data_IF_998469863485
#
_entry.id   IF_998469863485
#
_cell.length_a   1.000
_cell.length_b   1.000
_cell.length_c   1.000
_cell.angle_alpha   90.00
_cell.angle_beta   90.00
_cell.angle_gamma   90.00
#
_symmetry.space_group_name_H-M   'P 1'
#
loop_
_entity.id
_entity.type
_entity.pdbx_description
1 polymer ?
#
# COMPACT_ATOMS: atom_id res chain seq x y z
N UNK A 1 21.79 2.15 -31.30
CA UNK A 1 20.30 2.45 -31.11
C UNK A 1 19.48 1.67 -30.46
N UNK A 2 19.20 2.00 -29.38
CA UNK A 2 18.67 1.10 -29.07
C UNK A 2 16.89 1.53 -28.11
N UNK A 3 16.35 1.05 -28.59
CA UNK A 3 14.60 1.38 -28.23
C UNK A 3 14.98 1.81 -26.77
N UNK A 4 13.92 2.61 -26.09
CA UNK A 4 13.75 2.64 -24.81
C UNK A 4 12.19 2.01 -24.71
N UNK A 5 12.36 0.84 -23.70
CA UNK A 5 10.81 0.38 -23.42
C UNK A 5 10.45 1.44 -22.36
N UNK A 6 9.22 2.16 -22.80
CA UNK A 6 8.89 2.74 -22.14
C UNK A 6 7.91 2.42 -21.43
N UNK A 7 8.10 2.58 -19.67
CA UNK A 7 7.69 1.77 -18.57
C UNK A 7 6.03 2.15 -18.47
N UNK A 8 5.48 2.23 -19.44
CA UNK A 8 3.65 2.20 -19.18
C UNK A 8 3.10 1.39 -18.92
N UNK A 9 3.30 0.46 -18.43
CA UNK A 9 2.80 -1.44 -18.08
C UNK A 9 2.40 -0.86 -16.39
N UNK A 10 1.52 -0.76 -16.14
CA UNK A 10 1.08 -0.99 -14.31
C UNK A 10 0.09 0.24 -13.70
N UNK A 11 -0.71 0.93 -14.32
CA UNK A 11 -1.84 1.51 -14.30
C UNK A 11 -3.07 0.92 -14.44
N UNK A 12 -3.35 0.22 -13.97
CA UNK A 12 -4.73 -0.91 -13.75
C UNK A 12 -5.74 0.65 -13.44
N UNK A 13 -6.45 1.09 -14.44
CA UNK A 13 -7.80 1.86 -14.54
C UNK A 13 -8.52 0.83 -13.16
N UNK A 14 -8.98 2.09 -12.24
CA UNK A 14 -9.68 0.76 -10.86
C UNK A 14 -11.21 0.63 -11.45
N UNK A 15 -11.59 1.15 -12.89
CA UNK A 15 -13.33 0.60 -13.22
C UNK A 15 -12.57 -0.51 -14.06
N UNK A 16 -11.11 -0.87 -14.89
CA UNK A 16 -11.02 -2.23 -15.45
C UNK A 16 -10.30 -2.95 -14.35
N UNK A 17 -10.42 -3.22 -13.01
CA UNK A 17 -10.43 -4.11 -12.40
C UNK A 17 -11.57 -4.24 -11.63
N UNK A 18 -12.25 -3.39 -12.01
CA UNK A 18 -13.73 -3.75 -11.36
C UNK A 18 -14.61 -4.58 -12.52
N UNK A 19 -14.19 -4.35 -13.94
CA UNK A 19 -14.72 -4.87 -14.99
C UNK A 19 -14.19 -6.89 -14.90
N UNK A 20 -13.42 -6.73 -14.11
CA UNK A 20 -12.20 -8.42 -14.12
C UNK A 20 -13.34 -8.92 -12.52
N UNK A 21 -13.96 -7.94 -11.88
CA UNK A 21 -14.93 -8.85 -10.45
C UNK A 21 -15.74 -9.49 -10.72
N UNK A 22 -16.25 -10.42 -11.50
CA UNK A 22 -17.50 -11.13 -11.39
C UNK A 22 -17.56 -11.66 -10.53
N UNK A 23 -19.50 -12.02 -10.07
CA UNK A 23 -19.38 -13.20 -9.13
C UNK A 23 -18.88 -14.35 -9.20
N UNK A 24 -19.58 -14.51 -10.74
CA UNK A 24 -19.26 -16.12 -11.40
C UNK A 24 -17.76 -16.55 -11.12
N UNK A 25 -16.70 -15.72 -11.60
CA UNK A 25 -15.15 -15.69 -11.63
C UNK A 25 -14.75 -16.04 -10.07
N UNK A 26 -15.70 -15.25 -9.05
CA UNK A 26 -15.19 -15.17 -7.57
C UNK A 26 -15.72 -16.54 -7.37
N UNK A 27 -17.20 -16.77 -7.37
CA UNK A 27 -17.89 -18.61 -7.06
C UNK A 27 -16.61 -19.22 -7.82
N UNK A 28 -16.48 -19.17 -9.12
CA UNK A 28 -15.39 -20.26 -9.26
C UNK A 28 -14.36 -20.62 -8.50
N UNK A 29 -13.41 -19.36 -8.38
CA UNK A 29 -12.77 -19.54 -7.41
C UNK A 29 -12.99 -20.24 -6.25
N UNK A 30 -14.40 -20.09 -5.63
CA UNK A 30 -14.91 -20.43 -3.81
C UNK A 30 -15.01 -22.19 -4.74
N UNK A 31 -15.09 -22.44 -5.54
CA UNK A 31 -15.15 -24.38 -5.66
C UNK A 31 -14.02 -24.88 -6.56
N UNK A 32 -13.25 -23.95 -6.58
CA UNK A 32 -11.68 -24.19 -7.36
C UNK A 32 -10.86 -24.89 -6.46
N UNK A 33 -10.36 -25.42 -5.75
CA UNK A 33 -9.12 -25.23 -4.79
C UNK A 33 -7.51 -24.63 -5.25
N UNK A 34 -7.13 -25.17 -6.69
CA UNK A 34 -6.29 -24.82 -7.09
C UNK A 34 -5.79 -23.04 -7.72
N UNK A 35 -7.27 -22.51 -8.05
CA UNK A 35 -7.98 -20.89 -8.14
C UNK A 35 -7.47 -20.60 -6.66
N UNK A 36 -7.65 -21.50 -5.75
CA UNK A 36 -7.62 -20.42 -4.33
C UNK A 36 -6.59 -20.71 -4.22
N UNK A 37 -5.42 -21.70 -4.16
CA UNK A 37 -4.04 -21.87 -4.17
C UNK A 37 -3.26 -20.95 -4.88
N UNK A 38 -3.80 -20.56 -6.38
CA UNK A 38 -3.38 -19.43 -6.93
C UNK A 38 -3.63 -17.75 -6.35
N UNK A 39 -5.10 -17.84 -5.88
CA UNK A 39 -4.75 -16.61 -5.11
C UNK A 39 -4.07 -16.41 -3.58
N UNK A 40 -3.40 -17.13 -3.26
CA UNK A 40 -2.43 -17.01 -2.32
C UNK A 40 -1.49 -17.07 -2.55
N UNK A 41 -0.90 -17.78 -3.87
CA UNK A 41 0.67 -17.27 -4.69
C UNK A 41 0.77 -15.86 -4.90
N UNK A 42 -0.24 -14.74 -4.99
CA UNK A 42 0.16 -13.29 -4.77
C UNK A 42 0.53 -12.68 -3.06
N UNK A 43 0.16 -13.64 -2.59
CA UNK A 43 1.08 -13.04 -1.23
C UNK A 43 2.35 -13.61 -1.10
N UNK A 44 3.70 -12.54 -0.79
CA UNK A 44 4.89 -12.76 -0.98
C UNK A 44 5.16 -12.17 0.86
N UNK A 45 6.83 -12.69 0.81
CA UNK A 45 7.66 -12.29 1.76
C UNK A 45 6.45 -12.79 3.45
N UNK A 46 6.46 -11.89 4.85
CA UNK A 46 5.93 -12.25 5.63
C UNK A 46 4.81 -12.49 5.92
N UNK A 47 3.93 -11.87 5.20
CA UNK A 47 2.66 -11.84 5.50
C UNK A 47 2.03 -13.35 4.84
N UNK A 48 2.65 -14.36 4.43
CA UNK A 48 2.33 -15.73 4.19
C UNK A 48 2.45 -16.51 5.83
N UNK A 49 2.82 -15.86 6.76
CA UNK A 49 2.91 -16.73 7.91
C UNK A 49 1.73 -16.49 8.60
N UNK A 50 0.83 -17.79 9.09
CA UNK A 50 -0.37 -17.38 9.76
C UNK A 50 -1.68 -18.49 9.24
N UNK A 51 -1.08 -17.98 7.69
CA UNK A 51 -2.15 -18.74 6.68
C UNK A 51 -2.78 -20.40 6.82
N UNK A 52 -3.30 -20.84 7.45
CA UNK A 52 -3.80 -21.92 6.86
C UNK A 52 -3.69 -22.58 6.13
N UNK A 53 -3.30 -23.99 5.42
CA UNK A 53 -2.85 -24.24 4.11
C UNK A 53 -4.46 -24.97 3.48
N UNK A 54 -3.77 -24.47 2.54
CA UNK A 54 -5.28 -24.45 0.99
C UNK A 54 -6.34 -25.38 1.88
N UNK A 55 -6.44 -26.23 2.23
CA UNK A 55 -6.91 -27.60 2.81
C UNK A 55 -7.81 -27.15 3.84
N UNK A 56 -7.36 -26.23 4.94
CA UNK A 56 -7.88 -25.66 5.93
C UNK A 56 -8.51 -24.31 5.89
N UNK A 57 -8.51 -23.53 4.43
CA UNK A 57 -9.09 -22.55 4.10
C UNK A 57 -10.53 -22.39 3.84
N UNK A 58 -11.64 -21.81 4.53
CA UNK A 58 -12.82 -21.92 4.42
C UNK A 58 -13.20 -21.09 3.78
N UNK A 59 -14.30 -21.15 2.33
CA UNK A 59 -14.27 -19.96 1.41
C UNK A 59 -16.00 -20.17 1.89
N UNK A 60 -16.22 -19.18 2.52
CA UNK A 60 -17.55 -18.83 2.64
C UNK A 60 -18.48 -19.26 1.57
N UNK A 61 -19.83 -19.79 1.75
CA UNK A 61 -20.78 -20.08 0.62
C UNK A 61 -21.43 -18.84 -0.36
N UNK A 62 -21.13 -17.66 0.49
CA UNK A 62 -21.64 -16.30 -0.16
C UNK A 62 -20.51 -15.43 -0.10
N UNK A 63 -19.76 -15.86 -0.43
CA UNK A 63 -17.81 -15.35 -0.48
C UNK A 63 -18.08 -13.94 -1.84
N UNK A 64 -18.83 -14.67 -3.03
CA UNK A 64 -18.96 -14.04 -4.32
C UNK A 64 -20.03 -12.84 -3.99
N UNK A 65 -21.39 -13.00 -3.22
CA UNK A 65 -22.11 -11.95 -2.99
C UNK A 65 -21.71 -10.38 -2.29
N UNK A 66 -20.55 -11.39 -1.31
CA UNK A 66 -20.17 -10.55 0.25
C UNK A 66 -19.10 -9.97 -0.89
N UNK A 67 -18.32 -9.86 -1.61
CA UNK A 67 -17.02 -9.43 -2.45
C UNK A 67 -17.57 -8.46 -3.65
N UNK A 68 -19.20 -8.45 -4.42
CA UNK A 68 -19.20 -8.27 -5.34
C UNK A 68 -19.98 -6.81 -4.79
N UNK A 69 -20.63 -7.28 -3.62
CA UNK A 69 -20.86 -5.78 -2.64
C UNK A 69 -20.42 -4.90 -2.38
N UNK A 70 -19.12 -5.12 -1.61
CA UNK A 70 -18.13 -4.66 -1.36
C UNK A 70 -17.41 -3.74 -2.26
N UNK A 71 -17.30 -3.88 -3.41
CA UNK A 71 -16.30 -3.65 -4.44
C UNK A 71 -17.71 -2.49 -5.45
N UNK A 72 -18.80 -3.09 -5.13
CA UNK A 72 -19.78 -1.97 -5.73
C UNK A 72 -19.88 -0.80 -4.63
N UNK A 73 -20.40 -0.88 -3.24
CA UNK A 73 -20.18 -0.15 -2.37
C UNK A 73 -18.56 1.32 -2.77
N UNK A 74 -17.28 0.25 -3.10
CA UNK A 74 -16.55 0.84 -3.23
C UNK A 74 -16.89 2.20 -4.48
N UNK A 75 -17.35 1.24 -5.16
CA UNK A 75 -17.38 2.03 -6.46
C UNK A 75 -18.42 3.46 -6.71
N UNK A 76 -19.37 3.40 -5.89
CA UNK A 76 -20.14 4.38 -5.34
C UNK A 76 -19.56 5.09 -4.71
N UNK A 77 -18.70 5.09 -3.38
CA UNK A 77 -18.52 6.08 -2.76
C UNK A 77 -17.29 6.68 -3.50
N UNK A 78 -16.37 6.32 -4.29
CA UNK A 78 -15.70 7.02 -5.48
C UNK A 78 -16.59 7.61 -6.41
N UNK A 79 -17.73 7.33 -6.87
CA UNK A 79 -18.48 8.62 -7.70
C UNK A 79 -19.13 9.70 -6.86
N UNK A 80 -19.90 8.97 -5.70
CA UNK A 80 -20.43 10.14 -4.55
C UNK A 80 -19.24 11.07 -4.43
N UNK A 81 -17.46 10.89 -3.99
CA UNK A 81 -16.68 12.26 -3.73
C UNK A 81 -16.73 12.62 -4.55
N UNK A 82 -16.62 11.85 -5.99
CA UNK A 82 -16.17 13.23 -7.64
C UNK A 82 -17.06 13.54 -7.74
N UNK A 83 -18.62 13.37 -7.20
CA UNK A 83 -20.04 14.29 -7.64
C UNK A 83 -19.40 15.77 -6.34
N UNK A 84 -19.81 15.06 -5.03
CA UNK A 84 -19.49 16.14 -4.08
C UNK A 84 -17.93 17.11 -4.35
N UNK A 85 -17.42 16.69 -5.33
CA UNK A 85 -16.04 17.50 -5.10
C UNK A 85 -15.94 18.86 -6.16
N UNK A 86 -16.99 20.07 -5.38
CA UNK A 86 -16.53 21.00 -5.67
C UNK A 86 -15.29 21.99 -5.38
N UNK A 87 -14.32 21.59 -6.12
CA UNK A 87 -13.12 22.56 -5.43
C UNK A 87 -13.51 23.99 -5.47
N UNK A 88 -13.36 24.01 -4.47
CA UNK A 88 -13.20 25.58 -4.20
C UNK A 88 -13.69 26.82 -5.65
N UNK A 89 -15.27 27.11 -6.15
CA UNK A 89 -15.44 27.93 -6.81
C UNK A 89 -15.49 28.07 -8.42
N UNK A 90 -14.44 26.45 -9.09
CA UNK A 90 -13.55 26.72 -10.63
C UNK A 90 -14.22 25.37 -11.42
N UNK A 91 -14.90 24.07 -11.07
CA UNK A 91 -15.59 23.53 -11.63
C UNK A 91 -16.73 22.89 -11.47
N UNK A 92 -18.01 23.05 -11.60
CA UNK A 92 -19.31 22.63 -11.49
C UNK A 92 -19.25 20.96 -11.78
N UNK A 93 -18.88 20.46 -12.81
CA UNK A 93 -18.47 19.58 -13.80
C UNK A 93 -17.17 18.41 -14.11
N UNK A 94 -16.23 18.84 -13.09
CA UNK A 94 -14.78 18.29 -13.43
C UNK A 94 -14.51 17.31 -13.41
N UNK A 95 -15.37 16.28 -12.83
CA UNK A 95 -15.44 15.15 -13.39
C UNK A 95 -16.45 14.14 -13.67
N UNK A 96 -17.86 14.16 -13.20
CA UNK A 96 -18.83 13.89 -14.15
C UNK A 96 -19.83 15.26 -14.27
N UNK A 97 -20.41 14.84 -15.42
CA UNK A 97 -21.11 15.76 -16.05
C UNK A 97 -22.39 15.32 -16.86
N UNK A 98 -23.42 15.50 -16.59
CA UNK A 98 -24.99 15.44 -16.61
C UNK A 98 -25.12 15.40 -18.36
N UNK A 99 -25.65 14.72 -19.11
CA UNK A 99 -26.03 15.22 -20.45
C UNK A 99 -27.36 14.47 -21.09
N UNK A 100 -28.29 15.37 -21.53
CA UNK A 100 -29.58 15.37 -22.18
C UNK A 100 -29.91 14.51 -22.84
N UNK A 101 -28.85 14.05 -23.86
CA UNK A 101 -28.78 13.35 -24.90
C UNK A 101 -27.68 12.11 -25.16
N UNK A 102 -27.66 11.39 -25.88
CA UNK A 102 -26.67 10.69 -26.76
C UNK A 102 -25.76 11.16 -27.63
N UNK A 103 -26.54 12.13 -28.54
CA UNK A 103 -26.10 13.32 -29.68
C UNK A 103 -24.96 14.04 -28.63
N UNK A 104 -25.56 14.57 -26.96
CA UNK A 104 -24.89 15.34 -26.69
C UNK A 104 -23.43 15.00 -26.04
N UNK A 105 -24.13 13.81 -25.05
CA UNK A 105 -22.40 12.53 -24.74
C UNK A 105 -22.16 12.74 -26.10
N UNK A 106 -22.14 12.15 -27.69
CA UNK A 106 -20.82 11.82 -28.30
C UNK A 106 -20.43 13.12 -29.12
N UNK A 107 -20.86 14.13 -28.74
CA UNK A 107 -20.21 15.77 -29.31
C UNK A 107 -19.44 16.24 -27.64
N UNK A 108 -19.71 15.71 -26.84
CA UNK A 108 -19.15 16.46 -25.42
C UNK A 108 -17.97 15.27 -25.00
N UNK A 109 -17.80 13.67 -25.05
CA UNK A 109 -17.31 13.28 -24.38
C UNK A 109 -15.86 12.92 -25.08
N UNK A 110 -14.63 13.49 -24.25
CA UNK A 110 -13.27 13.41 -24.90
C UNK A 110 -12.57 12.47 -23.64
N UNK A 111 -12.82 11.64 -23.51
CA UNK A 111 -12.10 10.23 -23.14
C UNK A 111 -12.45 9.60 -22.12
N UNK A 112 -12.70 8.74 -21.44
CA UNK A 112 -13.03 7.98 -20.28
C UNK A 112 -14.39 7.34 -20.59
N UNK A 113 -15.83 7.36 -20.07
CA UNK A 113 -16.54 6.50 -20.10
C UNK A 113 -17.89 7.47 -20.04
N UNK A 114 -19.44 7.23 -20.88
CA UNK A 114 -20.49 6.95 -20.28
C UNK A 114 -21.03 6.39 -19.09
N UNK A 115 -21.75 7.23 -18.39
CA UNK A 115 -22.48 6.38 -17.46
C UNK A 115 -23.92 6.26 -17.49
N UNK A 116 -24.82 5.56 -17.80
CA UNK A 116 -26.03 5.05 -18.12
C UNK A 116 -27.11 4.41 -16.84
N UNK A 117 -27.63 5.39 -16.55
CA UNK A 117 -29.12 4.83 -15.87
C UNK A 117 -30.40 4.33 -16.40
N UNK A 118 -30.20 3.17 -16.74
CA UNK A 118 -31.64 2.80 -18.06
C UNK A 118 -33.18 3.49 -16.77
N UNK A 119 -33.84 3.69 -17.90
CA UNK A 119 -34.99 4.21 -16.87
C UNK A 119 -36.26 2.90 -17.45
N UNK A 120 -35.70 1.70 -18.45
CA UNK A 120 -36.78 0.95 -18.81
C UNK A 120 -36.07 -0.25 -18.53
N UNK A 121 -36.20 -1.38 -17.66
CA UNK A 121 -35.72 -2.31 -17.85
C UNK A 121 -35.08 -3.58 -19.17
N UNK A 122 -34.48 -3.61 -19.64
CA UNK A 122 -34.00 -4.18 -20.74
C UNK A 122 -33.65 -5.77 -20.36
N UNK A 123 -34.08 -6.20 -21.52
CA UNK A 123 -34.17 -8.17 -21.23
C UNK A 123 -32.21 -8.21 -21.36
N UNK A 124 -31.79 -7.63 -22.24
CA UNK A 124 -30.42 -7.87 -23.08
C UNK A 124 -29.28 -7.21 -22.01
N UNK A 125 -28.92 -7.42 -20.76
CA UNK A 125 -27.99 -7.38 -20.01
C UNK A 125 -26.50 -7.66 -20.04
N UNK A 126 -26.09 -8.67 -21.03
CA UNK A 126 -25.17 -8.40 -21.17
C UNK A 126 -23.76 -7.63 -21.90
N UNK A 127 -24.45 -6.53 -22.30
CA UNK A 127 -23.71 -5.74 -23.52
C UNK A 127 -23.08 -4.64 -22.65
N UNK A 128 -21.78 -4.74 -23.29
CA UNK A 128 -20.90 -4.05 -23.11
C UNK A 128 -21.31 -2.91 -24.16
N UNK A 129 -21.28 -1.70 -24.05
CA UNK A 129 -22.37 -1.12 -25.48
C UNK A 129 -20.84 0.07 -24.90
N UNK A 130 -20.89 0.84 -26.39
CA UNK A 130 -19.90 1.54 -27.29
C UNK A 130 -20.23 2.84 -27.31
N UNK A 131 -20.01 3.83 -27.14
CA UNK A 131 -20.58 5.21 -28.12
C UNK A 131 -19.70 5.35 -28.81
N UNK A 132 -19.98 5.80 -30.39
CA UNK A 132 -19.24 6.38 -31.60
C UNK A 132 -19.03 7.74 -31.25
N UNK A 133 -17.75 8.56 -31.58
CA UNK A 133 -17.17 9.80 -30.77
C UNK A 133 -17.04 10.19 -32.24
N UNK A 134 -18.07 11.69 -32.82
CA UNK A 134 -17.65 12.42 -34.09
C UNK A 134 -16.46 13.24 -33.33
N UNK A 135 -15.82 13.03 -34.54
CA UNK A 135 -14.53 13.64 -34.73
C UNK A 135 -13.44 13.82 -33.90
N UNK A 136 -13.23 12.63 -33.24
CA UNK A 136 -12.09 12.04 -32.18
C UNK A 136 -11.01 11.99 -32.96
N UNK A 137 -9.99 12.17 -32.83
CA UNK A 137 -8.65 11.61 -33.38
C UNK A 137 -7.98 10.52 -32.31
N UNK A 138 -8.23 10.53 -31.39
CA UNK A 138 -8.27 9.29 -30.25
C UNK A 138 -9.42 8.63 -29.61
N UNK A 139 -9.90 7.72 -29.44
CA UNK A 139 -11.05 7.59 -28.25
C UNK A 139 -12.23 7.43 -28.80
N UNK A 140 -12.15 7.66 -30.64
CA UNK A 140 -13.43 7.22 -31.05
C UNK A 140 -14.53 6.52 -30.60
N UNK A 141 -14.36 5.25 -29.94
CA UNK A 141 -15.29 4.39 -29.18
C UNK A 141 -14.99 4.65 -27.71
N UNK A 142 -16.04 5.27 -26.79
CA UNK A 142 -16.10 5.22 -25.54
C UNK A 142 -16.93 4.46 -25.21
N UNK A 143 -16.66 3.32 -24.12
CA UNK A 143 -17.43 2.39 -22.84
C UNK A 143 -18.51 3.45 -22.73
N UNK A 144 -19.49 2.50 -22.66
CA UNK A 144 -20.92 2.97 -21.69
C UNK A 144 -21.24 2.06 -20.60
N UNK A 145 -21.45 2.44 -19.85
CA UNK A 145 -21.48 1.68 -18.50
C UNK A 145 -23.36 1.95 -17.66
N UNK A 146 -23.84 0.89 -18.16
CA UNK A 146 -24.92 0.55 -17.67
C UNK A 146 -24.73 0.34 -15.96
N UNK A 147 -25.19 1.35 -14.99
CA UNK A 147 -25.44 1.22 -13.37
C UNK A 147 -26.01 0.26 -13.01
N UNK A 148 -27.20 0.26 -13.27
CA UNK A 148 -27.99 -0.47 -12.47
C UNK A 148 -27.73 -1.84 -12.70
N UNK A 149 -27.04 -2.69 -13.86
CA UNK A 149 -25.84 -3.78 -14.11
C UNK A 149 -24.90 -3.66 -13.37
N UNK A 150 -24.14 -2.48 -13.34
CA UNK A 150 -22.74 -2.25 -12.62
C UNK A 150 -22.46 -2.46 -11.36
N UNK A 151 -23.40 -1.72 -10.38
CA UNK A 151 -23.54 -1.41 -9.39
C UNK A 151 -24.46 -1.91 -8.26
N UNK A 152 -26.00 -2.40 -9.07
CA UNK A 152 -26.85 -3.30 -8.50
C UNK A 152 -28.20 -1.73 -7.92
N UNK A 153 -29.10 -2.39 -8.38
CA UNK A 153 -30.35 -1.37 -7.96
C UNK A 153 -30.19 -0.68 -6.29
N UNK A 154 -29.85 -1.18 -5.11
CA UNK A 154 -29.61 -0.48 -4.19
C UNK A 154 -28.41 0.02 -3.94
N UNK A 155 -27.41 0.46 -4.91
CA UNK A 155 -26.15 1.66 -4.82
C UNK A 155 -26.39 2.01 -5.45
N UNK A 156 -27.51 2.12 -6.54
CA UNK A 156 -27.68 2.88 -7.71
C UNK A 156 -28.74 4.34 -7.00
N UNK A 157 -29.61 3.26 -6.30
CA UNK A 157 -30.37 4.68 -5.52
C UNK A 157 -29.51 5.57 -4.46
N UNK A 158 -28.58 4.64 -4.02
CA UNK A 158 -27.88 5.03 -2.92
C UNK A 158 -26.88 6.25 -3.86
N UNK A 159 -26.34 5.88 -4.81
CA UNK A 159 -25.81 7.02 -5.63
C UNK A 159 -26.73 8.06 -6.14
N UNK A 160 -27.97 8.33 -6.48
CA UNK A 160 -29.02 9.15 -7.07
C UNK A 160 -29.41 9.85 -5.67
N UNK A 161 -29.55 9.57 -4.34
CA UNK A 161 -29.88 10.03 -2.87
C UNK A 161 -28.53 11.21 -2.55
N UNK A 162 -27.24 10.41 -2.53
CA UNK A 162 -26.52 11.12 -1.98
C UNK A 162 -25.48 12.04 -2.63
N UNK A 163 -25.78 11.57 -4.12
CA UNK A 163 -24.93 12.85 -5.03
C UNK A 163 -25.98 13.29 -5.87
N UNK A 164 -26.19 14.54 -6.27
CA UNK A 164 -26.95 15.48 -6.53
C UNK A 164 -26.67 15.51 -8.11
N UNK A 165 -25.48 15.58 -8.79
CA UNK A 165 -25.33 15.34 -10.38
C UNK A 165 -25.93 14.24 -10.66
N UNK A 166 -26.36 12.79 -10.11
CA UNK A 166 -26.94 11.53 -10.32
C UNK A 166 -28.40 11.69 -10.20
N UNK A 167 -28.98 12.48 -10.06
CA UNK A 167 -30.37 12.94 -9.48
C UNK A 167 -31.30 13.34 -10.78
N UNK A 168 -32.28 12.58 -11.00
CA UNK A 168 -32.99 13.03 -12.45
C UNK A 168 -32.04 12.76 -13.59
N UNK A 169 -31.02 12.06 -13.82
CA UNK A 169 -29.81 11.74 -14.75
C UNK A 169 -30.60 10.34 -15.51
N UNK A 170 -30.52 10.31 -16.24
CA UNK A 170 -29.94 9.13 -17.45
C UNK A 170 -29.19 9.07 -18.47
N UNK A 171 -28.16 9.97 -18.04
CA UNK A 171 -26.73 10.12 -18.96
C UNK A 171 -25.45 11.03 -18.41
N UNK A 172 -24.32 10.54 -18.17
CA UNK A 172 -23.30 11.27 -17.31
C UNK A 172 -22.38 10.66 -18.01
N UNK A 173 -21.03 11.85 -18.17
CA UNK A 173 -20.01 11.59 -18.66
C UNK A 173 -18.81 11.41 -17.44
N UNK A 174 -18.27 10.48 -17.12
CA UNK A 174 -17.18 10.68 -16.83
C UNK A 174 -16.04 10.18 -17.14
N UNK A 175 -15.44 11.84 -17.17
CA UNK A 175 -14.52 12.77 -17.88
C UNK A 175 -13.26 12.16 -17.54
N UNK A 176 -11.57 11.76 -18.41
CA UNK A 176 -10.93 11.30 -18.20
C UNK A 176 -10.12 12.23 -17.87
N UNK A 177 -9.94 12.68 -16.61
CA UNK A 177 -9.38 13.85 -15.56
C UNK A 177 -8.02 13.05 -15.58
N UNK A 178 -6.83 13.18 -15.65
CA UNK A 178 -5.72 12.42 -15.13
C UNK A 178 -6.33 12.71 -13.62
N UNK A 179 -6.52 11.39 -12.49
CA UNK A 179 -6.17 11.36 -11.38
C UNK A 179 -4.78 11.62 -11.11
N UNK A 180 -4.78 12.45 -10.00
CA UNK A 180 -3.53 12.68 -9.71
C UNK A 180 -3.13 11.84 -8.64
N UNK A 181 -3.40 10.65 -8.93
CA UNK A 181 -2.69 9.30 -8.04
C UNK A 181 -4.33 8.81 -7.31
N UNK A 182 -4.09 7.58 -7.08
CA UNK A 182 -5.30 7.07 -6.46
C UNK A 182 -5.21 7.35 -4.35
N UNK A 183 -4.99 8.55 -4.37
CA UNK A 183 -4.75 9.19 -3.08
C UNK A 183 -5.65 10.27 -2.81
N UNK A 184 -6.35 10.81 -3.60
CA UNK A 184 -7.36 12.15 -3.48
C UNK A 184 -8.07 12.19 -2.39
N UNK A 185 -8.41 10.74 -1.45
CA UNK A 185 -8.63 10.86 0.04
C UNK A 185 -7.73 11.45 1.07
N UNK A 186 -6.91 11.62 0.70
CA UNK A 186 -5.54 12.18 1.50
C UNK A 186 -5.67 13.60 1.37
N UNK A 187 -6.70 14.61 1.62
CA UNK A 187 -6.27 15.86 1.68
C UNK A 187 -5.46 16.14 1.87
N UNK A 188 -3.98 16.46 1.57
CA UNK A 188 -3.06 17.73 0.74
C UNK A 188 -2.38 17.93 2.00
N UNK A 189 -2.16 17.76 3.39
CA UNK A 189 -1.87 18.20 5.08
C UNK A 189 -1.17 17.23 5.59
N UNK A 190 -1.43 15.86 5.77
CA UNK A 190 -0.30 15.20 5.88
C UNK A 190 0.80 15.17 5.83
N UNK A 191 1.81 14.45 6.02
CA UNK A 191 3.02 14.64 5.77
C UNK A 191 3.41 13.19 5.22
N UNK A 192 3.49 12.95 3.93
CA UNK A 192 4.37 11.30 3.58
C UNK A 192 4.82 10.65 3.83
N UNK A 193 4.38 9.00 4.30
CA UNK A 193 5.40 8.55 4.68
C UNK A 193 5.80 7.22 3.38
N UNK A 194 6.98 6.86 3.84
CA UNK A 194 7.73 5.55 2.70
C UNK A 194 7.64 4.76 3.61
N UNK A 195 7.21 3.18 3.63
CA UNK A 195 7.34 2.05 4.20
C UNK A 195 8.39 1.32 3.61
N UNK A 196 9.27 0.51 4.03
CA UNK A 196 10.22 -0.46 3.76
C UNK A 196 10.01 -1.32 4.12
N UNK A 197 10.03 -2.46 3.04
CA UNK A 197 9.90 -3.99 3.17
C UNK A 197 10.35 -4.86 4.65
N UNK A 198 9.69 -5.72 4.73
CA UNK A 198 10.36 -6.16 5.72
C UNK A 198 11.53 -7.29 5.43
N UNK A 199 12.13 -8.10 6.34
CA UNK A 199 13.17 -9.06 5.95
C UNK A 199 12.36 -10.01 4.71
N UNK A 200 11.18 -10.48 4.62
CA UNK A 200 10.92 -11.05 3.23
C UNK A 200 10.73 -10.28 2.17
N UNK A 201 11.06 -9.31 1.91
CA UNK A 201 11.26 -8.31 0.57
C UNK A 201 10.08 -7.72 0.31
N UNK A 202 8.89 -7.38 0.59
CA UNK A 202 7.92 -7.03 -0.25
C UNK A 202 7.06 -6.42 0.64
N UNK A 203 6.23 -5.63 -0.17
CA UNK A 203 5.13 -4.55 0.52
C UNK A 203 3.69 -5.18 0.86
N UNK A 204 3.75 -6.06 0.28
CA UNK A 204 2.56 -6.63 0.85
C UNK A 204 1.86 -6.42 1.83
N UNK A 205 2.38 -6.55 3.20
CA UNK A 205 1.97 -6.52 4.52
C UNK A 205 1.38 -5.02 4.52
N UNK A 206 1.60 -3.96 4.26
CA UNK A 206 1.34 -2.63 3.91
C UNK A 206 0.30 -2.18 3.01
N UNK A 207 0.01 -3.63 2.19
CA UNK A 207 -1.60 -3.32 0.95
C UNK A 207 -2.34 -3.61 2.04
N UNK A 208 -2.17 -3.97 3.33
CA UNK A 208 -3.50 -5.17 4.00
C UNK A 208 -4.25 -4.05 4.83
N UNK A 209 -3.31 -2.66 5.00
CA UNK A 209 -3.65 -2.15 5.94
C UNK A 209 -4.73 -1.50 5.96
N UNK A 210 -5.56 -0.63 6.35
CA UNK A 210 -7.06 0.39 6.45
C UNK A 210 -5.80 1.42 6.03
N UNK A 211 -7.06 2.76 5.23
CA UNK A 211 -6.50 3.81 5.18
C UNK A 211 -5.59 4.42 6.03
N UNK A 212 -4.09 4.90 6.12
CA UNK A 212 -3.52 5.64 6.81
C UNK A 212 -3.69 6.93 7.21
N UNK A 213 -4.43 7.46 6.27
CA UNK A 213 -4.87 9.05 6.13
C UNK A 213 -3.44 9.87 5.55
N UNK A 214 -2.66 9.75 5.12
CA UNK A 214 -1.68 10.40 4.47
C UNK A 214 -0.79 9.60 3.40
N UNK A 215 -0.29 9.91 2.90
CA UNK A 215 0.41 9.74 1.07
C UNK A 215 1.66 8.25 1.78
N UNK A 216 1.19 7.54 1.26
CA UNK A 216 2.10 6.06 1.42
C UNK A 216 2.56 5.86 0.34
N UNK A 217 4.40 5.72 0.35
CA UNK A 217 5.03 4.89 -0.56
C UNK A 217 5.52 3.67 -0.69
N UNK A 218 5.35 3.05 -0.46
CA UNK A 218 5.81 1.44 -0.51
C UNK A 218 7.22 0.85 -1.66
N UNK A 219 7.93 0.73 -0.63
CA UNK A 219 9.32 0.59 -1.05
C UNK A 219 9.65 -1.27 -1.09
N UNK A 220 10.32 -1.65 -2.13
CA UNK A 220 10.17 -3.00 -2.20
C UNK A 220 11.40 -3.92 -2.69
N UNK A 221 11.80 -4.96 -2.06
CA UNK A 221 13.32 -5.34 -2.60
C UNK A 221 13.61 -5.90 -3.94
N UNK A 222 14.10 -4.82 -5.15
CA UNK A 222 14.50 -4.90 -6.86
C UNK A 222 14.46 -6.20 -6.68
N UNK A 223 15.51 -6.87 -5.71
CA UNK A 223 16.39 -8.22 -6.15
C UNK A 223 14.96 -9.07 -5.75
N UNK A 224 14.15 -9.24 -4.99
CA UNK A 224 12.73 -9.91 -5.26
C UNK A 224 12.77 -11.55 -5.55
N UNK A 225 12.82 -10.69 -7.34
CA UNK A 225 12.54 -12.07 -8.10
C UNK A 225 13.81 -12.45 -8.88
N UNK A 226 14.79 -11.86 -8.73
CA UNK A 226 16.22 -12.85 -9.41
C UNK A 226 16.87 -13.11 -7.83
N UNK A 227 16.39 -13.00 -6.36
CA UNK A 227 17.27 -13.73 -5.49
C UNK A 227 18.76 -13.18 -5.26
N UNK A 228 19.36 -12.35 -5.90
CA UNK A 228 20.57 -11.67 -5.87
C UNK A 228 20.34 -10.80 -4.63
N UNK A 229 21.67 -11.16 -4.12
CA UNK A 229 22.15 -10.45 -2.31
C UNK A 229 22.36 -8.97 -2.53
N UNK A 230 22.36 -8.47 -1.27
CA UNK A 230 22.62 -6.53 -1.42
C UNK A 230 24.41 -7.18 -1.12
N UNK A 231 25.28 -7.02 -1.92
CA UNK A 231 26.92 -7.06 -1.17
C UNK A 231 27.22 -6.52 -0.54
N UNK A 232 26.97 -4.83 -0.41
CA UNK A 232 27.02 -4.04 0.34
C UNK A 232 26.81 -3.70 1.99
N UNK A 233 25.95 -4.96 1.51
CA UNK A 233 24.57 -5.24 2.66
C UNK A 233 23.84 -3.90 2.54
N UNK A 234 23.39 -3.49 4.33
CA UNK A 234 22.16 -2.80 4.84
C UNK A 234 22.05 -1.42 3.84
N UNK A 235 23.48 -1.33 3.92
CA UNK A 235 23.75 0.56 3.82
C UNK A 235 23.72 0.42 2.26
N UNK A 236 23.94 -0.44 1.04
CA UNK A 236 24.18 -0.23 -0.71
C UNK A 236 22.44 -0.10 -0.76
N UNK A 237 21.89 -1.41 0.12
CA UNK A 237 20.14 -1.57 0.12
C UNK A 237 19.54 -0.12 0.27
N UNK A 238 20.03 0.29 1.56
CA UNK A 238 19.49 2.06 2.18
C UNK A 238 19.81 2.75 1.18
N UNK A 239 21.15 3.03 0.48
CA UNK A 239 21.58 3.99 -0.59
C UNK A 239 20.95 3.99 -2.07
N UNK A 240 20.44 2.58 -2.05
CA UNK A 240 19.41 2.66 -3.11
C UNK A 240 18.15 3.15 -2.90
N UNK A 241 17.54 3.55 -2.13
CA UNK A 241 16.34 3.60 -1.35
C UNK A 241 16.24 4.89 -1.29
N UNK A 242 17.01 5.43 -0.37
CA UNK A 242 17.78 6.78 -0.69
C UNK A 242 17.60 7.69 -1.77
N UNK A 243 18.35 7.25 -3.18
CA UNK A 243 17.76 7.50 -4.73
C UNK A 243 16.64 7.66 -5.23
N UNK A 244 15.76 6.87 -4.58
CA UNK A 244 14.39 6.46 -4.97
C UNK A 244 13.45 7.57 -4.49
N UNK A 245 13.47 7.43 -3.07
CA UNK A 245 12.77 8.88 -2.05
C UNK A 245 13.23 10.23 -3.11
N UNK A 246 14.86 9.96 -2.90
CA UNK A 246 14.94 11.57 -3.96
C UNK A 246 14.25 11.87 -5.03
N UNK A 247 14.19 10.96 -6.15
CA UNK A 247 13.79 10.51 -7.51
C UNK A 247 12.31 10.81 -7.01
N UNK A 248 11.64 10.67 -6.15
CA UNK A 248 10.21 10.08 -6.01
C UNK A 248 9.69 11.93 -5.65
N UNK A 249 10.10 12.06 -4.39
CA UNK A 249 9.65 13.54 -3.73
C UNK A 249 10.28 14.45 -4.85
N UNK A 250 11.24 14.59 -5.91
CA UNK A 250 11.69 15.27 -7.35
C UNK A 250 10.08 15.15 -8.48
N UNK A 251 9.19 14.20 -8.10
CA UNK A 251 7.98 14.35 -9.47
C UNK A 251 7.09 15.59 -9.18
N UNK A 252 7.19 15.90 -9.96
CA UNK A 252 6.02 17.10 -10.02
C UNK A 252 4.09 16.61 -9.37
N UNK A 253 4.06 15.58 -8.98
CA UNK A 253 2.54 15.21 -8.58
C UNK A 253 3.19 14.39 -7.15
N UNK A 254 4.41 14.56 -6.56
CA UNK A 254 4.52 14.60 -5.65
C UNK A 254 3.43 15.52 -4.15
N UNK A 255 3.43 15.85 -3.08
CA UNK A 255 2.37 16.23 -2.33
C UNK A 255 3.43 17.20 -1.49
N UNK A 256 3.97 17.69 -2.49
CA UNK A 256 5.28 18.69 -1.74
C UNK A 256 4.85 19.71 -0.52
N UNK A 257 5.12 19.97 0.43
CA UNK A 257 4.48 20.69 1.34
C UNK A 257 6.30 21.29 2.13
N UNK A 258 6.03 22.53 2.98
CA UNK A 258 7.72 22.62 3.25
C UNK A 258 7.40 23.10 4.93
N UNK A 259 8.40 22.80 5.19
CA UNK A 259 8.72 23.26 6.48
C UNK A 259 8.58 24.73 6.96
N UNK A 260 8.97 25.13 7.87
CA UNK A 260 9.51 26.69 8.33
C UNK A 260 11.03 26.88 8.04
N UNK A 261 11.72 26.03 7.44
CA UNK A 261 12.98 25.64 7.32
C UNK A 261 13.22 25.67 5.85
N UNK A 262 11.77 25.82 5.14
CA UNK A 262 11.79 25.40 3.43
C UNK A 262 12.09 24.16 3.17
N UNK A 263 12.41 23.02 3.75
CA UNK A 263 12.51 21.72 3.44
C UNK A 263 11.19 20.80 3.56
N UNK A 264 11.35 20.15 2.62
CA UNK A 264 9.90 19.05 2.59
C UNK A 264 10.37 18.03 3.67
N UNK A 265 9.12 17.61 4.25
CA UNK A 265 8.75 16.55 5.23
C UNK A 265 8.20 15.79 4.51
N UNK A 266 9.18 14.36 5.31
CA UNK A 266 8.80 12.92 4.71
C UNK A 266 8.95 12.47 5.98
N UNK A 267 8.13 11.30 6.49
CA UNK A 267 8.31 10.44 7.08
C UNK A 267 8.99 9.27 6.47
N UNK A 268 9.82 8.28 7.52
CA UNK A 268 9.88 6.75 7.19
C UNK A 268 9.53 6.02 7.88
N UNK A 269 9.69 4.96 8.24
CA UNK A 269 9.02 3.86 8.46
C UNK A 269 8.90 2.34 8.26
N UNK A 270 8.87 1.50 8.89
CA UNK A 270 8.80 0.08 8.18
C UNK A 270 8.83 -0.84 9.30
N UNK A 271 8.13 -2.23 8.99
CA UNK A 271 8.04 -3.47 9.64
C UNK A 271 9.56 -4.21 9.81
N UNK A 272 10.44 -4.61 10.79
CA UNK A 272 11.28 -5.16 11.20
C UNK A 272 12.38 -4.71 10.40
N UNK A 273 13.08 -5.26 9.70
CA UNK A 273 14.34 -4.54 8.83
C UNK A 273 14.01 -3.59 8.29
N UNK A 274 12.80 -3.11 7.68
CA UNK A 274 12.30 -2.09 7.42
C UNK A 274 12.87 -0.90 8.41
N UNK A 275 12.39 -1.07 9.37
CA UNK A 275 12.92 0.23 10.36
C UNK A 275 14.18 0.23 10.24
N UNK A 276 15.18 -0.56 10.59
CA UNK A 276 16.67 -0.58 10.54
C UNK A 276 16.80 0.38 9.30
N UNK A 277 16.70 0.06 7.76
CA UNK A 277 16.42 0.28 6.76
C UNK A 277 16.23 1.91 7.05
N UNK A 278 14.76 2.36 8.06
CA UNK A 278 14.54 3.74 7.83
C UNK A 278 15.66 4.46 8.84
N UNK A 279 16.38 4.00 9.75
CA UNK A 279 17.50 4.61 10.49
C UNK A 279 18.36 5.19 9.60
N UNK A 280 18.98 3.83 8.71
CA UNK A 280 20.25 3.83 7.72
C UNK A 280 19.81 5.16 6.59
N UNK A 281 18.81 4.95 6.03
CA UNK A 281 17.89 5.97 4.99
C UNK A 281 18.46 7.60 5.93
N UNK A 282 17.82 7.74 6.82
CA UNK A 282 17.48 9.25 7.34
C UNK A 282 19.29 9.69 7.86
N UNK A 283 20.43 8.32 8.30
CA UNK A 283 21.62 8.98 7.89
C UNK A 283 21.80 9.77 6.73
N UNK A 284 21.51 8.36 5.89
CA UNK A 284 21.95 9.06 4.28
C UNK A 284 21.57 10.39 3.90
N UNK A 285 20.49 10.42 4.12
CA UNK A 285 19.18 11.53 3.62
C UNK A 285 20.46 13.12 4.16
N UNK A 286 21.48 13.30 3.81
CA UNK A 286 21.89 14.48 4.49
C UNK A 286 20.84 15.80 3.89
N UNK A 287 20.66 16.81 4.76
CA UNK A 287 19.69 17.92 4.58
C UNK A 287 20.41 18.95 4.17
N UNK A 288 21.75 18.87 3.79
CA UNK A 288 22.36 20.13 3.08
C UNK A 288 22.77 19.38 2.03
N UNK A 289 22.61 18.33 1.46
CA UNK A 289 22.41 17.97 -0.21
C UNK A 289 21.54 17.82 -0.39
N UNK A 290 20.06 17.50 0.21
CA UNK A 290 19.05 17.22 -0.52
C UNK A 290 18.07 18.51 0.01
N UNK A 291 16.63 19.02 -0.35
CA UNK A 291 15.76 19.55 0.10
C UNK A 291 14.94 18.60 1.12
N UNK A 292 15.07 17.77 1.11
CA UNK A 292 14.54 16.56 1.95
C UNK A 292 14.80 16.43 3.68
N UNK A 293 13.46 16.17 4.53
CA UNK A 293 13.65 16.51 5.99
C UNK A 293 13.24 15.09 6.41
N UNK A 294 13.50 14.09 7.31
CA UNK A 294 12.98 13.05 7.82
C UNK A 294 12.44 13.72 8.75
N UNK A 295 11.58 13.82 9.74
CA UNK A 295 10.75 14.53 10.09
C UNK A 295 10.65 13.71 11.41
N UNK A 296 10.23 12.11 11.34
CA UNK A 296 10.18 11.20 12.06
C UNK A 296 10.00 9.82 11.42
N UNK A 297 10.72 8.83 12.49
CA UNK A 297 10.69 7.27 11.90
C UNK A 297 9.43 6.20 12.74
N UNK A 298 8.51 5.41 11.93
CA UNK A 298 7.82 4.81 12.47
C UNK A 298 8.28 3.02 12.02
N UNK A 299 9.51 2.47 13.23
CA UNK A 299 9.46 1.25 13.52
C UNK A 299 8.21 0.30 13.69
N UNK A 300 8.24 -0.77 13.18
CA UNK A 300 7.08 -1.59 13.46
C UNK A 300 7.97 -3.10 13.73
N UNK A 301 8.06 -2.81 15.13
CA UNK A 301 8.71 -4.62 15.43
C UNK A 301 9.69 -4.58 15.60
N UNK A 302 10.88 -3.80 15.24
CA UNK A 302 12.21 -3.71 15.06
C UNK A 302 12.70 -4.08 16.02
N UNK A 303 13.28 -4.86 16.39
CA UNK A 303 14.44 -5.52 17.27
C UNK A 303 15.83 -4.53 17.21
N UNK A 304 16.75 -4.28 18.13
CA UNK A 304 17.82 -4.56 18.48
C UNK A 304 18.69 -5.30 17.48
N UNK A 305 20.24 -4.96 16.43
CA UNK A 305 20.71 -6.41 15.75
C UNK A 305 21.74 -6.81 16.75
N UNK A 306 21.43 -8.31 17.31
CA UNK A 306 22.18 -8.57 18.21
C UNK A 306 23.32 -9.34 17.12
N UNK A 307 24.57 -8.92 17.53
CA UNK A 307 25.56 -9.64 16.83
C UNK A 307 26.01 -11.43 17.23
N UNK A 308 25.11 -12.22 16.84
CA UNK A 308 25.52 -13.40 17.25
C UNK A 308 26.27 -14.41 16.47
N UNK A 309 27.40 -15.39 17.14
CA UNK A 309 28.19 -16.50 16.44
C UNK A 309 27.18 -17.50 15.99
N UNK A 310 26.63 -17.69 15.10
CA UNK A 310 25.44 -18.75 14.60
C UNK A 310 27.07 -19.60 13.71
N UNK A 311 27.36 -20.66 14.05
CA UNK A 311 27.76 -21.65 13.51
C UNK A 311 26.69 -22.57 12.69
N UNK A 312 25.46 -22.12 12.91
CA UNK A 312 23.89 -23.09 12.26
C UNK A 312 23.46 -22.06 10.94
N UNK A 313 24.43 -22.31 9.89
CA UNK A 313 23.81 -22.02 8.85
C UNK A 313 22.59 -22.66 8.28
N UNK A 314 21.45 -22.75 8.43
CA UNK A 314 20.34 -23.30 7.56
C UNK A 314 20.52 -23.02 6.41
N UNK A 315 20.52 -23.73 5.58
CA UNK A 315 20.54 -23.55 4.05
C UNK A 315 19.42 -23.14 3.51
N UNK A 316 19.70 -21.91 2.73
CA UNK A 316 18.29 -21.79 1.95
C UNK A 316 18.02 -22.75 1.06
N UNK A 317 16.88 -23.05 1.35
CA UNK A 317 15.80 -24.36 0.90
C UNK A 317 15.63 -25.23 2.10
N UNK A 318 16.64 -25.48 2.74
CA UNK A 318 15.69 -26.94 4.06
C UNK A 318 14.64 -26.57 4.47
N UNK A 319 13.71 -28.08 3.90
CA UNK A 319 12.63 -27.92 4.57
C UNK A 319 11.53 -27.39 3.36
N UNK A 320 12.08 -27.13 2.12
CA UNK A 320 11.24 -26.49 1.21
C UNK A 320 10.18 -27.43 0.36
N UNK A 321 9.76 -28.61 1.12
CA UNK A 321 8.83 -29.56 0.37
C UNK A 321 7.37 -29.04 0.61
N UNK A 322 6.73 -28.80 -0.29
CA UNK A 322 5.16 -28.23 -0.33
C UNK A 322 5.19 -26.43 -0.55
N UNK A 323 6.34 -26.14 -1.17
CA UNK A 323 6.59 -24.41 -0.56
C UNK A 323 6.24 -24.11 -2.35
N UNK A 324 5.67 -22.74 -2.52
CA UNK A 324 5.71 -22.07 -3.78
C UNK A 324 6.66 -21.29 -3.77
N UNK A 325 7.00 -21.01 -5.41
CA UNK A 325 8.06 -19.98 -5.35
C UNK A 325 8.07 -18.84 -4.89
N UNK A 326 7.26 -18.19 -4.38
CA UNK A 326 7.44 -16.74 -3.62
C UNK A 326 7.62 -17.22 -2.43
N UNK A 327 7.39 -18.11 -1.60
CA UNK A 327 7.82 -18.84 -0.69
C UNK A 327 9.24 -18.92 -0.45
N UNK A 328 9.89 -19.61 -1.32
CA UNK A 328 11.54 -19.66 -1.56
C UNK A 328 12.25 -18.53 -1.47
N UNK A 329 11.97 -17.31 -2.92
CA UNK A 329 12.01 -16.03 -2.97
C UNK A 329 11.48 -15.34 -1.24
N UNK A 330 10.79 -15.43 -0.47
CA UNK A 330 10.69 -14.91 0.87
C UNK A 330 11.70 -15.13 1.45
N UNK A 331 11.85 -16.40 1.67
CA UNK A 331 12.94 -17.32 2.73
C UNK A 331 14.66 -17.12 2.38
N UNK A 332 14.82 -17.10 0.91
CA UNK A 332 16.35 -16.01 0.05
C UNK A 332 16.44 -14.56 0.54
N UNK A 333 15.21 -13.71 0.39
CA UNK A 333 15.34 -12.67 0.83
C UNK A 333 15.24 -12.66 2.40
N UNK A 334 14.74 -13.19 3.21
CA UNK A 334 14.97 -13.25 4.92
C UNK A 334 16.53 -13.68 4.86
N UNK A 335 16.80 -14.76 4.25
CA UNK A 335 18.34 -15.09 4.38
C UNK A 335 19.23 -13.78 4.24
N UNK A 336 19.26 -13.40 3.49
CA UNK A 336 19.82 -12.19 3.23
C UNK A 336 19.73 -10.84 3.88
N UNK A 337 18.41 -10.73 4.33
CA UNK A 337 18.04 -9.69 5.54
C UNK A 337 18.92 -9.88 6.43
N UNK A 338 19.22 -11.15 7.34
CA UNK A 338 19.40 -11.50 8.39
C UNK A 338 20.90 -11.35 8.26
N UNK A 339 21.80 -11.75 6.94
CA UNK A 339 23.13 -11.37 6.96
C UNK A 339 23.30 -10.16 6.75
N UNK A 340 22.42 -8.80 6.85
CA UNK A 340 22.72 -8.03 6.43
C UNK A 340 22.68 -7.03 7.68
N UNK A 341 21.51 -7.26 8.34
CA UNK A 341 21.03 -7.36 9.62
C UNK A 341 22.13 -7.49 11.00
N UNK A 342 23.06 -8.69 10.71
CA UNK A 342 24.14 -9.09 11.35
C UNK A 342 25.58 -8.37 11.21
N UNK A 343 25.77 -8.17 9.82
CA UNK A 343 26.89 -7.59 9.67
C UNK A 343 26.88 -6.12 9.66
N UNK A 344 25.19 -4.88 10.18
CA UNK A 344 25.11 -3.82 10.57
C UNK A 344 25.19 -3.18 11.50
N UNK A 345 25.98 -2.09 12.05
CA UNK A 345 25.83 -0.91 12.72
C UNK A 345 25.13 -0.20 12.86
N UNK A 346 24.22 0.56 13.82
CA UNK A 346 23.04 1.52 13.54
C UNK A 346 23.89 2.65 13.52
N UNK A 347 23.60 3.53 12.69
CA UNK A 347 24.50 4.86 12.42
C UNK A 347 24.78 5.70 13.68
N UNK A 348 25.61 6.47 13.94
CA UNK A 348 25.42 7.33 15.36
C UNK A 348 25.79 8.89 14.68
N UNK A 349 24.95 9.40 15.24
CA UNK A 349 25.03 10.78 15.51
C UNK A 349 25.43 11.57 16.43
N UNK A 350 26.59 12.38 16.36
CA UNK A 350 27.54 13.01 17.22
C UNK A 350 27.13 14.06 17.39
N UNK A 351 27.66 14.83 18.43
CA UNK A 351 27.23 16.11 19.00
C UNK A 351 26.81 17.44 18.08
N UNK A 352 27.21 17.18 16.67
CA UNK A 352 27.28 18.23 15.62
C UNK A 352 25.87 18.00 14.85
N UNK A 353 25.25 16.36 15.16
CA UNK A 353 24.33 16.04 13.88
C UNK A 353 23.31 15.17 14.97
N UNK A 354 23.80 15.75 16.14
CA UNK A 354 22.27 14.65 16.87
C UNK A 354 20.99 15.46 16.99
N UNK A 355 20.64 16.69 16.55
CA UNK A 355 19.86 17.37 16.36
C UNK A 355 19.24 17.33 15.05
N UNK A 356 20.03 16.45 14.14
CA UNK A 356 19.57 15.87 12.65
C UNK A 356 18.32 14.58 13.10
N UNK A 357 18.75 13.84 14.07
CA UNK A 357 18.78 12.37 14.17
C UNK A 357 16.71 12.72 14.57
N UNK A 358 15.84 11.50 13.68
CA UNK A 358 14.41 12.20 13.60
C UNK A 358 14.32 11.11 14.82
N UNK A 359 12.69 11.59 15.28
CA UNK A 359 12.09 11.41 16.18
C UNK A 359 11.87 9.71 16.13
N UNK A 360 11.76 8.86 16.77
CA UNK A 360 11.13 7.60 16.25
C UNK A 360 10.21 6.88 17.29
N UNK A 361 8.81 6.72 16.63
CA UNK A 361 8.45 5.83 17.54
C UNK A 361 8.14 4.04 17.33
N UNK A 362 8.03 3.39 18.31
CA UNK A 362 7.99 2.46 18.09
C UNK A 362 6.83 1.21 18.28
N UNK A 363 6.48 0.90 17.34
CA UNK A 363 5.23 -0.19 17.74
C UNK A 363 6.01 -1.89 17.86
N UNK A 364 5.75 -2.41 19.28
CA UNK A 364 6.29 -3.49 20.08
C UNK A 364 4.85 -4.57 19.67
N UNK A 365 5.52 -5.85 19.33
CA UNK A 365 4.71 -7.15 19.33
C UNK A 365 4.84 -7.38 21.00
N UNK A 366 3.58 -7.71 21.46
CA UNK A 366 3.17 -8.28 22.69
C UNK A 366 3.79 -9.60 22.92
N UNK A 367 3.69 -10.36 22.36
CA UNK A 367 3.89 -11.92 22.53
C UNK A 367 5.39 -12.08 21.74
N UNK A 368 5.88 -13.36 22.17
CA UNK A 368 6.85 -14.30 21.23
C UNK A 368 6.33 -15.12 20.17
N UNK A 369 7.09 -15.02 19.33
CA UNK A 369 6.74 -16.02 18.46
C UNK A 369 7.04 -17.33 18.86
N UNK A 370 5.55 -18.25 18.61
CA UNK A 370 5.79 -20.11 19.43
C UNK A 370 6.31 -20.67 18.81
N UNK A 371 7.35 -21.07 20.19
CA UNK A 371 8.43 -22.09 19.41
C UNK A 371 8.08 -23.18 20.47
N UNK A 372 8.66 -24.59 19.69
CA UNK A 372 9.00 -26.09 20.78
C UNK A 372 10.30 -25.86 21.37
N UNK A 373 9.67 -25.79 22.64
CA UNK A 373 10.86 -26.11 23.36
C UNK A 373 12.48 -25.62 23.35
N UNK A 374 12.56 -24.56 24.03
CA UNK A 374 13.78 -24.18 24.68
C UNK A 374 14.60 -23.47 24.19
N UNK A 375 14.38 -23.10 23.11
CA UNK A 375 14.93 -22.19 21.57
C UNK A 375 14.13 -21.43 21.60
N UNK A 376 14.39 -19.95 21.51
CA UNK A 376 14.41 -18.56 21.55
C UNK A 376 14.31 -18.06 20.07
N UNK A 377 13.43 -17.65 19.23
CA UNK A 377 13.78 -16.91 18.10
C UNK A 377 14.92 -15.60 18.02
N UNK A 378 15.26 -15.32 17.00
CA UNK A 378 16.24 -14.08 17.22
C UNK A 378 15.86 -13.19 17.39
N UNK A 379 14.03 -12.84 16.90
CA UNK A 379 13.29 -11.49 17.01
C UNK A 379 12.72 -11.64 18.82
N UNK A 380 12.93 -12.46 19.39
CA UNK A 380 12.22 -12.25 21.12
C UNK A 380 13.26 -12.55 21.83
N UNK A 381 15.00 -12.40 21.55
CA UNK A 381 15.68 -12.27 22.20
C UNK A 381 15.55 -11.30 23.41
N UNK A 382 14.96 -10.12 22.96
CA UNK A 382 14.86 -8.42 23.77
C UNK A 382 13.07 -8.70 24.02
N UNK A 383 12.33 -9.38 23.75
CA UNK A 383 10.89 -9.07 23.61
C UNK A 383 10.50 -8.70 25.12
N UNK A 384 10.70 -9.15 26.28
CA UNK A 384 10.62 -8.79 27.57
C UNK A 384 10.81 -7.21 27.08
N UNK A 385 11.56 -6.79 26.80
CA UNK A 385 12.29 -5.56 27.13
C UNK A 385 11.46 -4.28 26.33
N UNK A 386 11.15 -3.14 26.97
CA UNK A 386 10.28 -2.15 26.59
C UNK A 386 10.79 -1.77 24.99
N UNK A 387 12.10 -1.26 25.23
CA UNK A 387 12.66 -0.95 23.93
C UNK A 387 13.19 -1.71 22.60
N UNK A 388 12.77 -3.26 22.88
CA UNK A 388 13.39 -4.49 22.06
C UNK A 388 15.13 -4.67 21.97
N UNK A 389 15.68 -4.25 23.08
CA UNK A 389 17.41 -3.79 22.99
C UNK A 389 17.79 -3.20 22.90
N UNK A 390 17.27 -1.62 22.05
CA UNK A 390 17.86 -0.54 22.23
C UNK A 390 18.25 0.47 22.69
N UNK A 391 18.15 -0.23 23.80
CA UNK A 391 18.56 0.91 25.03
C UNK A 391 20.15 0.63 25.28
N UNK A 392 20.91 -0.34 24.99
CA UNK A 392 22.09 -0.69 24.37
C UNK A 392 22.67 0.01 22.90
N UNK A 393 21.96 0.77 22.42
CA UNK A 393 22.18 1.82 21.51
C UNK A 393 22.06 3.57 22.07
N UNK A 394 20.68 3.67 22.46
CA UNK A 394 20.16 4.48 23.37
C UNK A 394 19.04 4.61 23.89
N UNK A 395 19.15 4.93 25.41
CA UNK A 395 17.86 4.39 26.04
C UNK A 395 16.76 5.42 25.84
N UNK A 396 17.14 6.76 25.28
CA UNK A 396 16.39 7.74 24.57
C UNK A 396 16.07 8.08 23.03
N UNK A 397 16.07 6.86 22.98
CA UNK A 397 15.97 6.18 21.18
C UNK A 397 14.57 6.21 20.54
N UNK A 398 13.57 6.52 21.64
CA UNK A 398 12.34 6.26 20.98
C UNK A 398 11.97 7.21 22.11
N UNK A 399 11.06 8.34 21.35
CA UNK A 399 9.99 9.38 21.62
C UNK A 399 8.27 8.56 22.26
N UNK A 400 8.15 7.65 21.76
CA UNK A 400 7.30 6.43 22.14
C UNK A 400 7.12 5.43 22.00
N UNK A 401 6.55 4.41 22.63
CA UNK A 401 6.47 3.21 22.08
C UNK A 401 5.56 2.43 22.78
N UNK A 402 4.06 2.05 21.68
CA UNK A 402 3.30 1.44 21.80
C UNK A 402 3.25 -0.22 21.72
N UNK A 403 2.39 -0.96 22.28
CA UNK A 403 2.13 -2.18 22.29
C UNK A 403 1.34 -2.61 21.51
N UNK A 404 1.52 -3.27 20.19
CA UNK A 404 0.54 -4.14 19.23
C UNK A 404 0.57 -5.41 19.81
N UNK A 405 -0.75 -6.28 19.09
CA UNK A 405 -1.25 -7.42 19.41
C UNK A 405 -0.76 -8.53 18.35
N UNK A 406 -0.21 -9.47 18.78
CA UNK A 406 0.02 -10.83 18.47
C UNK A 406 1.24 -10.88 18.65
N UNK A 407 2.65 -11.58 17.87
CA UNK A 407 3.81 -11.79 18.22
C UNK A 407 4.53 -11.55 16.46
N UNK A 408 5.96 -11.33 16.59
CA UNK A 408 6.61 -10.48 15.25
C UNK A 408 5.74 -10.65 13.96
N UNK A 409 6.04 -12.20 13.38
CA UNK A 409 5.20 -12.83 11.93
C UNK A 409 4.07 -12.62 11.79
N UNK A 410 3.41 -11.92 13.20
CA UNK A 410 1.18 -12.03 12.50
C UNK A 410 1.04 -10.89 13.07
N UNK A 411 1.86 -9.49 13.01
CA UNK A 411 0.87 -8.35 13.43
C UNK A 411 0.10 -8.13 12.34
N UNK A 412 0.85 -8.46 11.09
CA UNK A 412 -0.29 -8.16 9.86
C UNK A 412 -1.28 -9.58 9.37
N UNK A 413 -1.65 -10.37 10.32
CA UNK A 413 -2.21 -10.67 10.37
C UNK A 413 -4.09 -10.50 10.12
N UNK A 414 -4.98 -10.97 9.51
CA UNK A 414 -6.21 -10.18 9.40
C UNK A 414 -6.77 -9.86 10.53
N UNK A 415 -6.49 -10.38 11.83
CA UNK A 415 -7.66 -10.51 12.80
C UNK A 415 -6.65 -9.11 13.62
N UNK A 416 -5.80 -8.42 12.89
CA UNK A 416 -5.06 -7.56 13.99
C UNK A 416 -4.73 -5.81 12.92
N UNK A 417 -5.40 -6.34 11.49
CA UNK A 417 -5.25 -5.16 10.76
C UNK A 417 -5.91 -3.85 10.89
N UNK A 418 -7.22 -4.11 11.83
CA UNK A 418 -7.64 -2.62 12.30
C UNK A 418 -6.81 -1.97 13.38
N UNK A 419 -6.44 -2.78 14.52
CA UNK A 419 -5.15 -2.28 15.24
C UNK A 419 -4.11 -1.91 15.38
N UNK A 420 -3.08 -2.99 14.56
CA UNK A 420 -1.87 -2.11 13.75
C UNK A 420 -2.28 -0.70 12.68
N UNK A 421 -3.45 -1.08 11.83
CA UNK A 421 -3.58 0.12 11.14
C UNK A 421 -3.80 1.75 12.10
N UNK A 422 -4.75 1.13 12.61
CA UNK A 422 -4.62 2.50 13.80
C UNK A 422 -3.53 3.03 14.29
N UNK A 423 -2.76 2.16 15.60
CA UNK A 423 -1.69 2.21 15.93
C UNK A 423 -0.67 3.06 14.81
N UNK A 424 -0.28 2.24 13.77
CA UNK A 424 0.77 3.28 12.71
C UNK A 424 0.27 4.82 12.44
N UNK A 425 -1.17 4.46 12.04
CA UNK A 425 -2.11 5.92 12.17
C UNK A 425 -1.77 7.22 13.30
N UNK A 426 -1.96 6.53 14.31
CA UNK A 426 -1.67 7.46 15.83
C UNK A 426 -0.07 7.68 15.45
N UNK A 427 0.93 6.87 15.88
CA UNK A 427 1.70 7.13 16.14
C UNK A 427 2.32 8.25 14.62
N UNK A 428 2.50 7.88 13.65
CA UNK A 428 2.37 8.81 12.01
C UNK A 428 2.30 10.30 12.07
N UNK A 429 0.61 10.55 13.22
CA UNK A 429 0.22 11.40 13.23
C UNK A 429 0.96 12.17 15.13
N UNK A 430 1.59 11.01 15.32
CA UNK A 430 2.05 11.75 16.63
C UNK A 430 3.78 12.29 16.59
N UNK A 431 3.97 11.66 15.52
CA UNK A 431 6.03 11.92 14.85
C UNK A 431 5.48 13.39 14.05
N UNK A 432 4.44 13.80 13.18
CA UNK A 432 4.46 15.01 12.74
C UNK A 432 4.07 16.13 13.35
N UNK A 433 2.86 15.92 14.64
CA UNK A 433 3.01 16.93 14.91
C UNK A 433 3.72 17.51 16.11
N UNK A 434 4.54 16.78 16.74
CA UNK A 434 5.93 16.92 17.02
C UNK A 434 6.96 17.19 16.43
N UNK A 435 7.16 17.09 15.48
CA UNK A 435 7.86 18.02 14.05
C UNK A 435 7.30 19.60 14.14
N UNK A 436 6.04 20.07 14.07
CA UNK A 436 5.35 20.96 14.57
C UNK A 436 5.56 22.39 15.42
N UNK A 437 5.30 21.20 16.85
CA UNK A 437 5.89 21.91 17.83
C UNK A 437 7.63 22.29 18.51
#
# INVERSE_FOLDING_TARGET
MREEIREDSHRSGRFVTYALSRKSVIDMIGKNRSLQAKMGAQRSGMGTYGLPPVAKRVFRPDMGNLLLKMMRRRAVDALIERSSSRREGKDLHKFIMPVGSWEDAARSVAGGAVLYIPTEPTEDMNNYATLDVENANYGNKVAVHDLLFLLGESEVERLKTEAEDFRDQELLILKNHRSESPADWQTGKAVPVFLLHDGGGTTFSYHCLEPLKRPVYGIYNPNFHTGEPFDGGLKDMAKLYTRWIIETVEKPDFPRQYNSDGKIPILLGGWSMGGHLSLEIAKQLNPEDTEIRVIGILMVDTVYPLKYSSNNRRRPGEGAEGRNKNQILADIAMADARRMIQSWDPPVWDEDSIGERPRISLLRAKEAVPFKDGEKNLVDMSREERNLGWDSYDKNLFSEVVDIDGHHFEVFAFKFIEDISEKMRESLDGLERASRS
#
